data_IF_442867940369
#
_entry.id   IF_442867940369
#
_cell.length_a   1.000
_cell.length_b   1.000
_cell.length_c   1.000
_cell.angle_alpha   90.00
_cell.angle_beta   90.00
_cell.angle_gamma   90.00
#
_symmetry.space_group_name_H-M   'P 1'
#
loop_
_entity.id
_entity.type
_entity.pdbx_description
1 polymer ?
#
# COMPACT_ATOMS: atom_id res chain seq x y z
N UNK A 1 -49.64 16.66 2.18
CA UNK A 1 -49.07 16.41 3.44
C UNK A 1 -47.51 16.21 2.85
N UNK A 2 -46.90 16.97 3.02
CA UNK A 2 -45.26 17.42 2.36
C UNK A 2 -44.25 16.94 3.99
N UNK A 3 -42.83 15.92 2.68
CA UNK A 3 -41.92 15.48 3.52
C UNK A 3 -40.83 16.51 4.21
N UNK A 4 -40.20 16.16 4.88
CA UNK A 4 -39.34 16.76 5.62
C UNK A 4 -37.87 16.33 5.46
N UNK A 5 -37.26 17.18 4.83
CA UNK A 5 -35.61 16.42 4.39
C UNK A 5 -34.84 16.32 6.04
N UNK A 6 -34.04 15.60 6.44
CA UNK A 6 -33.15 15.98 7.27
C UNK A 6 -31.85 15.95 7.04
N UNK A 7 -31.33 17.52 6.64
CA UNK A 7 -29.92 17.58 6.72
C UNK A 7 -29.37 17.48 7.74
N UNK A 8 -28.27 16.67 7.97
CA UNK A 8 -27.68 17.00 9.17
C UNK A 8 -25.96 16.16 9.61
N UNK A 9 -25.78 15.06 8.65
CA UNK A 9 -24.35 14.68 8.87
C UNK A 9 -23.06 15.29 7.74
N UNK A 10 -23.59 16.35 7.35
CA UNK A 10 -22.46 17.46 6.67
C UNK A 10 -21.63 17.99 6.97
N UNK A 11 -22.33 18.12 8.79
CA UNK A 11 -21.78 19.02 9.67
C UNK A 11 -20.85 18.38 10.77
N UNK A 12 -20.69 17.21 11.00
CA UNK A 12 -19.97 16.95 11.66
C UNK A 12 -18.76 16.80 11.59
N UNK A 13 -18.01 16.28 9.91
CA UNK A 13 -16.62 15.88 9.66
C UNK A 13 -15.70 17.45 9.56
N UNK A 14 -16.92 18.66 9.12
CA UNK A 14 -16.31 19.75 8.90
C UNK A 14 -16.19 20.40 10.27
N UNK A 15 -16.94 20.50 11.37
CA UNK A 15 -16.82 20.50 13.00
C UNK A 15 -15.44 20.15 13.36
N UNK A 16 -15.59 18.65 12.98
CA UNK A 16 -14.29 18.37 13.47
C UNK A 16 -12.80 18.60 13.07
N UNK A 17 -12.88 19.01 11.83
CA UNK A 17 -11.14 19.91 11.72
C UNK A 17 -10.92 21.09 12.11
N UNK A 18 -12.22 21.75 11.96
CA UNK A 18 -12.66 22.81 12.46
C UNK A 18 -12.12 23.57 13.68
N UNK A 19 -12.24 21.78 14.63
CA UNK A 19 -11.81 22.43 15.77
C UNK A 19 -10.85 22.18 16.22
N UNK A 20 -10.11 20.91 15.66
CA UNK A 20 -8.89 20.35 15.60
C UNK A 20 -7.58 21.92 15.18
N UNK A 21 -8.12 22.76 14.08
CA UNK A 21 -7.23 24.12 13.89
C UNK A 21 -7.33 24.69 14.60
N UNK A 22 -8.79 24.84 15.44
CA UNK A 22 -8.88 25.83 16.47
C UNK A 22 -8.22 25.36 17.61
N UNK A 23 -7.75 23.86 17.88
CA UNK A 23 -6.72 24.04 19.47
C UNK A 23 -5.55 23.78 18.96
N UNK A 24 -5.46 23.58 17.56
CA UNK A 24 -3.94 24.20 17.41
C UNK A 24 -3.17 25.30 17.25
N UNK A 25 -4.04 26.62 17.27
CA UNK A 25 -4.05 28.03 17.18
C UNK A 25 -3.92 28.23 18.60
N UNK A 26 -4.73 28.02 19.78
CA UNK A 26 -4.99 28.17 21.40
C UNK A 26 -3.45 27.85 21.87
N UNK A 27 -3.25 26.77 21.51
CA UNK A 27 -2.00 26.15 21.92
C UNK A 27 -0.66 26.94 21.60
N UNK A 28 -0.75 26.83 20.01
CA UNK A 28 0.07 28.04 19.57
C UNK A 28 0.24 29.52 20.40
N UNK A 29 -0.99 29.70 21.10
CA UNK A 29 -1.09 31.18 21.54
C UNK A 29 -0.77 30.93 22.60
N UNK A 30 -1.26 29.70 23.74
CA UNK A 30 -0.73 29.40 25.07
C UNK A 30 0.62 29.22 25.53
N UNK A 31 1.47 29.04 24.03
CA UNK A 31 2.82 28.71 24.07
C UNK A 31 3.63 30.24 23.75
N UNK A 32 2.92 31.23 23.85
CA UNK A 32 3.46 32.37 23.73
C UNK A 32 3.17 32.97 24.45
N UNK A 33 2.42 32.91 26.10
CA UNK A 33 2.52 33.50 27.18
C UNK A 33 3.25 33.03 28.63
N UNK A 34 4.15 32.26 28.60
CA UNK A 34 4.92 31.81 29.42
C UNK A 34 6.60 32.00 28.95
N UNK A 35 6.82 32.54 28.24
CA UNK A 35 8.66 32.83 28.15
C UNK A 35 8.89 33.81 28.85
N UNK A 36 9.22 33.97 29.81
CA UNK A 36 10.07 34.90 30.34
C UNK A 36 10.90 35.71 29.48
N UNK A 37 11.20 37.23 29.24
CA UNK A 37 12.01 37.69 28.42
C UNK A 37 13.20 37.73 29.18
N UNK A 38 14.29 37.33 28.37
CA UNK A 38 15.76 37.82 28.69
C UNK A 38 15.70 38.90 27.60
N UNK A 39 16.29 39.89 28.17
CA UNK A 39 16.41 41.25 27.15
C UNK A 39 17.44 41.21 26.92
N UNK A 40 18.11 40.75 25.61
CA UNK A 40 19.29 40.50 24.91
C UNK A 40 18.93 42.24 24.17
N UNK A 41 20.32 42.42 24.51
CA UNK A 41 20.45 44.12 23.87
C UNK A 41 20.15 44.25 22.44
N UNK A 42 20.22 45.23 22.29
CA UNK A 42 19.37 46.12 21.17
C UNK A 42 20.64 45.29 19.42
N UNK A 43 20.51 44.86 19.01
CA UNK A 43 21.23 44.31 17.87
C UNK A 43 20.59 45.00 16.62
N UNK A 44 21.23 45.63 15.82
CA UNK A 44 21.73 46.28 14.86
C UNK A 44 20.65 45.46 13.95
N UNK A 45 19.47 45.91 13.06
CA UNK A 45 18.51 45.14 12.25
C UNK A 45 19.31 45.30 11.08
N UNK A 46 19.70 43.68 11.17
CA UNK A 46 19.89 42.70 9.97
C UNK A 46 18.99 41.15 10.61
N UNK A 47 18.19 41.14 10.03
CA UNK A 47 17.42 40.05 9.50
C UNK A 47 18.50 39.56 8.93
N UNK A 48 18.84 38.13 9.68
CA UNK A 48 20.08 37.32 8.07
C UNK A 48 18.46 37.11 7.21
N UNK A 49 19.07 38.08 5.69
CA UNK A 49 18.57 37.25 4.53
C UNK A 49 18.59 36.15 4.72
N UNK A 50 17.60 35.22 4.77
CA UNK A 50 17.90 33.81 4.66
C UNK A 50 18.29 33.53 3.28
N UNK A 51 20.12 32.96 3.35
CA UNK A 51 21.10 33.40 2.23
C UNK A 51 20.31 32.45 1.37
N UNK A 52 19.71 32.92 0.15
CA UNK A 52 19.12 32.07 -0.49
C UNK A 52 20.61 31.43 -1.37
N UNK A 53 21.24 30.47 -1.19
CA UNK A 53 22.52 29.79 -1.47
C UNK A 53 22.26 28.50 -0.87
N UNK A 54 21.64 27.78 -1.78
CA UNK A 54 21.86 27.29 -2.93
C UNK A 54 20.42 26.90 -3.78
N UNK A 55 19.93 26.79 -4.51
CA UNK A 55 18.08 26.53 -4.94
C UNK A 55 17.89 25.13 -5.07
N UNK A 56 18.97 24.60 -4.97
CA UNK A 56 19.35 23.03 -4.88
C UNK A 56 19.33 22.66 -3.00
N UNK A 57 20.09 22.70 -2.07
CA UNK A 57 20.44 22.25 -1.08
C UNK A 57 19.16 21.60 -0.29
N UNK A 58 17.86 22.99 -0.31
CA UNK A 58 16.69 22.52 0.44
C UNK A 58 16.07 21.72 -0.39
N UNK A 59 16.15 22.08 -1.66
CA UNK A 59 15.24 20.53 -2.73
C UNK A 59 16.23 19.28 -2.15
N UNK A 60 17.64 19.09 -2.24
CA UNK A 60 18.12 18.04 -1.65
C UNK A 60 17.92 17.36 -0.61
N UNK A 61 17.56 18.28 0.61
CA UNK A 61 17.44 17.98 1.79
C UNK A 61 15.68 17.46 2.22
N UNK A 62 14.74 18.00 1.38
CA UNK A 62 13.80 18.00 1.15
C UNK A 62 13.14 15.98 0.26
N UNK A 63 13.97 15.63 -0.11
CA UNK A 63 13.95 14.05 -0.83
C UNK A 63 14.26 13.30 0.34
N UNK A 64 14.84 13.59 1.61
CA UNK A 64 15.03 13.54 2.45
C UNK A 64 14.32 12.94 3.91
N UNK A 65 13.01 13.79 3.37
CA UNK A 65 12.26 14.12 4.65
C UNK A 65 10.78 13.33 3.83
N UNK A 66 10.05 12.78 4.91
CA UNK A 66 8.78 12.37 5.22
C UNK A 66 7.58 12.73 4.56
N UNK A 67 6.92 12.50 3.57
CA UNK A 67 5.84 13.76 2.98
C UNK A 67 4.56 14.42 3.90
N UNK A 68 4.78 14.26 5.21
CA UNK A 68 3.75 14.93 6.28
C UNK A 68 5.05 16.47 6.33
N UNK A 69 6.10 15.95 6.85
CA UNK A 69 7.55 17.23 6.51
C UNK A 69 7.51 17.66 5.60
N UNK A 70 7.92 17.25 4.28
CA UNK A 70 7.79 17.92 3.09
C UNK A 70 6.69 18.75 3.36
N UNK A 71 4.83 18.63 2.98
CA UNK A 71 3.99 19.77 3.21
C UNK A 71 4.20 20.34 4.18
N UNK A 72 4.50 20.10 5.37
CA UNK A 72 4.57 21.39 6.97
C UNK A 72 5.80 21.90 6.24
N UNK A 73 7.35 21.73 5.94
CA UNK A 73 8.08 22.79 5.46
C UNK A 73 7.66 23.53 4.25
N UNK A 74 7.27 22.69 3.28
CA UNK A 74 6.35 23.50 1.99
C UNK A 74 5.19 24.72 2.41
N UNK A 75 4.77 24.13 3.61
CA UNK A 75 3.95 25.23 3.88
C UNK A 75 4.28 26.49 4.49
N UNK A 76 5.31 26.78 5.08
CA UNK A 76 5.41 27.28 6.00
C UNK A 76 6.13 28.87 5.44
N UNK A 77 6.08 28.32 3.92
CA UNK A 77 6.43 30.26 3.34
C UNK A 77 6.64 30.05 1.75
N UNK A 78 6.41 31.05 0.82
CA UNK A 78 6.01 30.76 -0.29
C UNK A 78 7.35 30.41 -1.14
N UNK A 79 8.38 30.85 -0.81
CA UNK A 79 9.41 30.22 -1.50
C UNK A 79 9.53 28.29 -1.30
N UNK A 80 9.65 27.71 -0.45
CA UNK A 80 9.26 26.11 -0.01
C UNK A 80 8.04 26.31 -0.24
N UNK A 81 6.99 26.63 -0.47
CA UNK A 81 5.97 26.22 -1.44
C UNK A 81 6.46 25.82 -2.95
N UNK A 82 7.17 26.87 -3.67
CA UNK A 82 6.99 26.66 -5.17
C UNK A 82 8.42 25.94 -5.36
N UNK A 83 9.70 25.86 -4.29
CA UNK A 83 10.65 25.27 -4.80
C UNK A 83 10.51 23.59 -4.00
N UNK A 84 9.91 23.17 -2.92
CA UNK A 84 9.78 21.92 -2.38
C UNK A 84 8.21 21.66 -2.73
N UNK A 85 7.19 21.93 -2.38
CA UNK A 85 5.60 21.47 -2.41
C UNK A 85 5.18 21.15 -3.93
N UNK A 86 5.40 22.14 -4.53
CA UNK A 86 5.15 22.33 -6.09
C UNK A 86 6.09 21.50 -7.30
N UNK A 87 7.36 21.32 -6.44
CA UNK A 87 8.32 20.49 -7.18
C UNK A 87 8.19 19.04 -7.27
N UNK A 88 7.84 18.90 -8.39
CA UNK A 88 7.11 17.26 -8.68
C UNK A 88 8.81 16.24 -8.66
N UNK A 89 9.97 16.84 -8.59
CA UNK A 89 10.91 15.97 -8.67
C UNK A 89 11.09 15.64 -7.23
N UNK A 90 10.87 16.23 -5.97
CA UNK A 90 11.33 16.48 -4.42
C UNK A 90 10.07 14.90 -4.29
N UNK A 91 8.69 15.22 -4.82
CA UNK A 91 7.66 14.33 -4.89
C UNK A 91 8.32 12.89 -5.37
N UNK A 92 8.83 12.68 -6.64
CA UNK A 92 9.09 11.09 -6.95
C UNK A 92 10.48 10.84 -6.60
N UNK A 93 11.54 11.70 -5.49
CA UNK A 93 12.28 10.65 -4.72
C UNK A 93 11.90 10.53 -3.53
N UNK A 94 10.43 11.12 -2.97
CA UNK A 94 9.97 10.78 -1.61
C UNK A 94 9.16 9.08 -1.83
N UNK A 95 8.39 9.09 -3.66
CA UNK A 95 7.66 7.78 -3.64
C UNK A 95 8.89 6.85 -3.97
N UNK A 96 9.62 7.13 -4.83
CA UNK A 96 10.79 6.00 -4.86
C UNK A 96 11.38 5.68 -3.53
N UNK A 97 11.63 6.36 -2.65
CA UNK A 97 12.15 6.01 -1.08
C UNK A 97 11.28 4.55 -0.81
N UNK A 98 9.87 5.57 -0.43
CA UNK A 98 9.09 5.16 0.65
C UNK A 98 8.21 3.65 -0.07
N UNK A 99 7.92 3.78 -1.33
CA UNK A 99 7.38 2.62 -2.00
C UNK A 99 8.58 1.59 -2.51
N UNK A 100 10.46 2.23 -2.37
CA UNK A 100 11.44 1.41 -2.45
C UNK A 100 11.44 0.69 -4.06
N UNK A 101 10.75 1.73 -4.86
CA UNK A 101 10.78 1.29 -6.31
C UNK A 101 12.28 1.65 -6.66
N UNK A 102 12.65 0.48 -7.81
CA UNK A 102 14.15 0.46 -8.49
C UNK A 102 14.60 1.66 -9.47
N UNK A 103 15.80 2.46 -9.45
CA UNK A 103 15.80 3.53 -9.66
C UNK A 103 15.84 3.59 -11.24
N UNK A 104 16.39 2.54 -11.37
CA UNK A 104 16.41 2.13 -13.20
C UNK A 104 15.42 2.21 -14.21
N UNK A 105 14.13 2.33 -13.38
CA UNK A 105 12.69 1.61 -14.34
C UNK A 105 11.79 2.55 -14.44
N UNK A 106 12.43 4.17 -13.71
CA UNK A 106 11.83 5.42 -13.90
C UNK A 106 11.35 5.78 -15.46
N UNK A 107 11.40 4.85 -16.46
CA UNK A 107 11.81 5.74 -17.87
C UNK A 107 10.45 6.50 -18.44
N UNK A 108 9.43 6.20 -18.33
CA UNK A 108 8.21 6.02 -18.89
C UNK A 108 6.69 6.93 -18.04
N UNK A 109 6.68 7.48 -17.09
CA UNK A 109 5.55 7.47 -16.40
C UNK A 109 5.14 8.70 -16.48
N UNK A 110 3.76 9.34 -17.24
CA UNK A 110 3.12 10.19 -17.44
C UNK A 110 1.92 11.09 -16.49
N UNK A 111 2.48 10.87 -14.95
CA UNK A 111 1.69 11.60 -14.45
C UNK A 111 2.67 12.35 -13.05
N UNK A 112 1.93 13.22 -12.65
CA UNK A 112 2.67 13.64 -11.39
C UNK A 112 3.10 12.88 -9.98
N UNK A 113 3.67 12.50 -9.66
CA UNK A 113 4.55 12.26 -8.70
C UNK A 113 3.85 12.66 -7.40
N UNK A 114 3.64 14.11 -7.15
CA UNK A 114 2.67 14.58 -5.96
C UNK A 114 1.39 13.90 -5.82
N UNK A 115 0.79 13.83 -7.44
CA UNK A 115 -0.59 13.29 -7.21
C UNK A 115 -0.32 11.66 -6.42
N UNK A 116 0.71 10.97 -6.89
CA UNK A 116 0.99 9.39 -6.71
C UNK A 116 1.08 9.24 -4.57
N UNK A 117 1.91 10.08 -4.68
CA UNK A 117 2.30 10.05 -3.56
C UNK A 117 1.08 10.34 -2.25
N UNK A 118 0.41 11.76 -2.55
CA UNK A 118 -0.88 11.88 -1.64
C UNK A 118 -1.97 10.22 -2.22
N UNK A 119 -2.20 10.02 -3.33
CA UNK A 119 -3.18 8.75 -3.43
C UNK A 119 -2.94 7.76 -3.07
N UNK A 120 -1.37 7.63 -3.01
CA UNK A 120 -1.02 6.36 -2.32
C UNK A 120 -0.77 6.03 -0.82
N UNK A 121 -0.90 7.25 -0.17
CA UNK A 121 -0.63 7.48 1.38
C UNK A 121 -1.66 8.46 1.98
N UNK A 122 -2.89 8.10 1.62
CA UNK A 122 -3.86 8.79 1.53
C UNK A 122 -5.35 7.66 2.35
N UNK A 123 -4.53 6.37 2.37
CA UNK A 123 -5.11 5.39 2.47
C UNK A 123 -6.58 4.97 1.75
N UNK A 124 -7.42 5.86 0.81
CA UNK A 124 -8.53 5.16 0.11
C UNK A 124 -8.52 4.29 -0.45
N UNK A 125 -6.99 4.05 -0.77
CA UNK A 125 -6.79 2.11 -1.47
C UNK A 125 -7.21 1.41 -1.04
N UNK A 126 -6.51 1.57 0.73
CA UNK A 126 -6.55 0.56 1.40
C UNK A 126 -7.86 -0.27 1.74
N UNK A 127 -7.93 -1.42 2.30
CA UNK A 127 -9.48 -2.25 2.21
C UNK A 127 -10.29 -1.66 3.28
N UNK A 128 -9.81 -0.86 3.94
CA UNK A 128 -9.96 -0.47 5.43
C UNK A 128 -11.65 0.66 4.65
N UNK A 129 -11.18 1.22 3.28
CA UNK A 129 -12.57 2.20 2.72
C UNK A 129 -13.59 1.65 1.94
N UNK A 130 -12.83 0.46 1.60
CA UNK A 130 -13.88 -0.71 0.83
C UNK A 130 -14.86 -1.65 1.85
N UNK A 131 -14.46 -1.75 3.33
CA UNK A 131 -14.90 -2.46 4.29
C UNK A 131 -14.72 -2.03 5.30
N UNK A 132 -14.87 -0.88 5.99
CA UNK A 132 -14.16 -0.51 7.42
C UNK A 132 -14.53 -1.12 8.14
N UNK A 133 -15.49 -1.28 8.61
CA UNK A 133 -16.04 -2.58 9.80
C UNK A 133 -14.98 -4.23 9.74
N UNK A 134 -14.63 -4.09 8.87
CA UNK A 134 -14.09 -5.44 8.93
C UNK A 134 -11.69 -5.37 9.00
N UNK A 135 -11.56 -4.38 9.11
CA UNK A 135 -9.96 -3.88 8.83
C UNK A 135 -10.02 -3.77 9.85
N UNK A 136 -8.43 -4.94 10.36
CA UNK A 136 -7.59 -4.63 11.55
C UNK A 136 -6.74 -3.88 11.83
N UNK A 137 -5.42 -4.12 10.45
CA UNK A 137 -4.55 -3.83 10.26
C UNK A 137 -3.66 -3.83 9.10
N UNK A 138 -3.24 -2.86 8.63
CA UNK A 138 -2.84 -3.22 7.14
C UNK A 138 -0.80 -2.14 7.30
N UNK A 139 0.04 -2.85 6.49
CA UNK A 139 1.42 -2.37 6.41
C UNK A 139 1.26 -2.36 4.65
N UNK A 140 2.00 -1.32 4.17
CA UNK A 140 2.68 -1.13 2.93
C UNK A 140 3.83 -2.13 2.71
N UNK A 141 4.08 -2.38 1.64
CA UNK A 141 5.10 -3.22 1.49
C UNK A 141 6.46 -2.75 0.76
N UNK A 142 5.66 -1.73 -0.39
CA UNK A 142 6.82 -1.57 -1.51
C UNK A 142 6.11 -1.25 -2.86
N UNK A 143 6.74 -1.45 -3.86
CA UNK A 143 6.57 -1.95 -4.84
C UNK A 143 7.40 -2.43 -5.79
N UNK A 144 6.76 -3.41 -7.02
CA UNK A 144 7.59 -3.83 -7.85
C UNK A 144 7.41 -3.72 -9.18
N UNK A 145 7.96 -4.66 -9.92
CA UNK A 145 7.25 -4.08 -11.52
C UNK A 145 7.30 -5.57 -12.33
N UNK A 146 6.63 -5.43 -13.34
CA UNK A 146 6.27 -6.64 -14.39
C UNK A 146 6.72 -5.80 -15.70
N UNK A 147 7.74 -6.59 -15.75
CA UNK A 147 8.20 -6.75 -17.57
C UNK A 147 7.41 -7.73 -18.73
N UNK A 148 6.65 -8.48 -18.15
CA UNK A 148 6.03 -9.17 -18.54
C UNK A 148 4.30 -8.68 -18.42
N UNK A 149 3.35 -9.15 -19.21
CA UNK A 149 1.79 -8.76 -19.13
C UNK A 149 1.62 -10.88 -18.38
N UNK A 150 2.56 -11.46 -18.01
CA UNK A 150 2.39 -12.63 -17.61
C UNK A 150 2.71 -12.50 -15.89
N UNK A 151 2.14 -13.38 -14.95
CA UNK A 151 2.03 -13.21 -13.32
C UNK A 151 2.06 -14.46 -12.87
N UNK A 152 2.70 -15.23 -11.73
CA UNK A 152 2.93 -16.49 -10.95
C UNK A 152 1.87 -15.92 -10.07
N UNK A 153 0.84 -16.29 -9.44
CA UNK A 153 0.01 -16.17 -8.34
C UNK A 153 0.29 -17.48 -7.40
N UNK A 154 0.77 -17.36 -6.30
CA UNK A 154 0.88 -18.71 -5.43
C UNK A 154 0.90 -18.44 -4.11
N UNK A 155 0.03 -19.58 -3.28
CA UNK A 155 0.41 -18.96 -1.91
C UNK A 155 2.13 -20.10 -1.66
N UNK A 156 2.10 -20.85 -2.15
CA UNK A 156 3.13 -21.69 -1.89
C UNK A 156 4.72 -21.13 -2.80
N UNK A 157 5.74 -21.21 -1.39
CA UNK A 157 6.58 -20.36 -1.62
C UNK A 157 7.72 -21.45 -1.97
N UNK A 158 8.90 -22.01 -2.77
CA UNK A 158 9.94 -22.82 -2.91
C UNK A 158 10.94 -22.09 -3.44
N UNK A 159 12.02 -22.48 -3.48
CA UNK A 159 13.38 -21.93 -3.86
C UNK A 159 13.37 -22.20 -5.33
N UNK A 160 12.69 -22.84 -5.97
CA UNK A 160 12.45 -22.35 -7.04
C UNK A 160 11.41 -22.86 -7.76
N UNK A 161 10.87 -21.80 -7.95
CA UNK A 161 9.08 -21.82 -8.15
C UNK A 161 9.19 -22.73 -9.87
N UNK A 162 7.88 -23.79 -10.03
CA UNK A 162 7.67 -24.37 -11.45
C UNK A 162 6.74 -23.52 -11.19
N UNK A 163 6.46 -23.95 -13.07
CA UNK A 163 5.21 -23.39 -13.63
C UNK A 163 4.46 -23.82 -13.44
N UNK A 164 3.16 -23.57 -13.00
CA UNK A 164 1.88 -24.55 -13.27
C UNK A 164 1.70 -25.29 -14.24
N UNK A 165 1.27 -26.51 -14.64
CA UNK A 165 1.06 -26.53 -16.06
C UNK A 165 -0.29 -27.79 -15.52
N UNK A 166 -1.36 -27.76 -16.34
CA UNK A 166 -2.77 -28.39 -16.31
C UNK A 166 -3.66 -27.58 -17.40
N UNK A 167 -4.62 -28.57 -17.59
CA UNK A 167 -5.17 -28.10 -18.60
C UNK A 167 -6.69 -27.02 -18.30
N UNK A 168 -6.86 -27.35 -17.05
CA UNK A 168 -7.94 -25.89 -16.20
C UNK A 168 -7.18 -25.45 -15.18
N UNK A 169 -7.40 -23.96 -15.21
CA UNK A 169 -6.99 -23.29 -13.89
C UNK A 169 -7.26 -23.77 -12.63
N UNK A 170 -8.44 -24.15 -12.34
CA UNK A 170 -8.95 -25.12 -11.33
C UNK A 170 -8.28 -25.96 -10.45
N UNK A 171 -7.56 -26.70 -11.79
CA UNK A 171 -7.04 -28.64 -11.77
C UNK A 171 -5.70 -28.33 -11.08
N UNK A 172 -4.93 -26.71 -11.91
CA UNK A 172 -3.74 -26.36 -11.57
C UNK A 172 -3.84 -25.96 -10.00
N UNK A 173 -4.82 -24.91 -9.84
CA UNK A 173 -4.69 -24.56 -8.28
C UNK A 173 -4.84 -25.25 -7.20
N UNK A 174 -5.83 -26.46 -7.58
CA UNK A 174 -6.00 -27.54 -6.48
C UNK A 174 -5.05 -28.45 -6.34
N UNK A 175 -3.88 -28.68 -7.35
CA UNK A 175 -2.72 -29.69 -7.14
C UNK A 175 -1.72 -28.75 -7.14
N UNK A 176 -1.07 -27.46 -7.52
CA UNK A 176 0.06 -26.61 -7.27
C UNK A 176 -0.17 -25.30 -6.43
N UNK A 177 -1.23 -25.36 -6.09
CA UNK A 177 -1.56 -23.78 -4.88
C UNK A 177 -0.74 -22.45 -5.70
N UNK A 178 -1.01 -22.73 -7.36
CA UNK A 178 -0.37 -21.21 -7.87
C UNK A 178 -1.38 -21.33 -9.25
N UNK A 179 -1.52 -20.14 -10.19
CA UNK A 179 -1.88 -20.02 -11.13
C UNK A 179 -1.16 -18.50 -12.04
N UNK A 180 -1.58 -19.17 -13.05
CA UNK A 180 -0.62 -18.09 -13.97
C UNK A 180 -1.64 -17.00 -14.43
N UNK A 181 -1.63 -15.76 -14.10
CA UNK A 181 -2.05 -14.87 -14.48
C UNK A 181 -2.06 -13.94 -15.93
N UNK A 182 -2.49 -13.95 -17.01
CA UNK A 182 -2.18 -13.58 -18.35
C UNK A 182 -3.14 -12.07 -18.51
N UNK A 183 -2.44 -11.05 -19.48
CA UNK A 183 -2.98 -9.83 -19.69
C UNK A 183 -2.66 -8.53 -18.56
N UNK A 184 -1.48 -8.93 -17.54
CA UNK A 184 -1.43 -7.67 -16.50
C UNK A 184 -0.59 -6.76 -17.31
N UNK A 185 -0.95 -5.36 -16.73
CA UNK A 185 -0.37 -4.19 -17.12
C UNK A 185 0.66 -4.25 -16.63
N UNK A 186 1.67 -4.28 -17.44
CA UNK A 186 3.13 -3.70 -17.28
C UNK A 186 3.55 -2.85 -16.92
N UNK A 187 4.61 -2.37 -15.59
CA UNK A 187 5.19 -1.08 -15.00
C UNK A 187 5.38 -1.27 -13.54
N UNK A 188 4.96 -0.26 -12.72
CA UNK A 188 4.94 -0.24 -11.68
C UNK A 188 3.53 -0.99 -10.78
N UNK A 189 3.93 -1.57 -9.84
CA UNK A 189 3.18 -2.38 -8.96
C UNK A 189 2.99 -2.03 -7.27
N UNK A 190 2.42 -1.92 -6.18
CA UNK A 190 2.37 -0.79 -5.47
C UNK A 190 1.29 -2.15 -4.70
N UNK A 191 2.26 -2.82 -3.30
CA UNK A 191 2.13 -3.89 -2.90
C UNK A 191 1.59 -3.76 -1.24
N UNK A 192 0.15 -4.52 -0.64
CA UNK A 192 0.05 -3.52 0.64
C UNK A 192 -0.34 -5.01 0.85
N UNK A 193 -0.46 -5.24 2.57
CA UNK A 193 -0.19 -6.23 3.30
C UNK A 193 -1.93 -5.71 4.23
N UNK A 194 -2.93 -6.53 4.23
CA UNK A 194 -4.38 -6.52 4.97
C UNK A 194 -4.49 -7.86 5.85
N UNK A 195 -4.75 -7.54 7.22
CA UNK A 195 -5.43 -8.34 7.92
C UNK A 195 -6.63 -7.69 8.28
N UNK A 196 -7.36 -8.73 8.46
CA UNK A 196 -9.00 -8.61 8.31
C UNK A 196 -9.54 -9.47 9.39
N UNK A 197 -10.74 -8.56 10.00
CA UNK A 197 -11.00 -9.77 10.78
C UNK A 197 -12.82 -9.62 10.80
N UNK A 198 -13.87 -10.33 11.27
CA UNK A 198 -14.85 -10.03 12.15
C UNK A 198 -15.06 -9.52 13.25
N UNK A 199 -15.59 -8.21 12.77
CA UNK A 199 -15.78 -7.41 14.56
C UNK A 199 -17.14 -7.98 15.39
N UNK A 200 -17.75 -9.04 15.02
CA UNK A 200 -18.87 -9.60 15.40
C UNK A 200 -19.00 -10.68 15.66
N UNK A 201 -18.36 -11.64 15.36
CA UNK A 201 -18.71 -13.12 15.66
C UNK A 201 -17.65 -14.26 16.16
N UNK A 202 -17.92 -14.43 17.47
CA UNK A 202 -17.75 -15.57 18.80
C UNK A 202 -18.67 -16.97 17.32
N UNK A 203 -19.01 -17.11 16.16
CA UNK A 203 -20.05 -17.54 15.61
C UNK A 203 -19.26 -18.71 14.47
N UNK A 204 -19.51 -19.76 14.65
CA UNK A 204 -18.99 -20.79 13.85
C UNK A 204 -19.28 -20.73 12.16
N UNK A 205 -19.79 -19.86 11.58
CA UNK A 205 -20.06 -19.19 10.52
C UNK A 205 -19.56 -18.19 10.11
N UNK A 206 -18.86 -17.35 10.41
CA UNK A 206 -18.11 -16.39 10.53
C UNK A 206 -17.13 -16.60 9.62
N UNK A 207 -17.00 -15.14 8.71
CA UNK A 207 -15.80 -15.53 7.85
C UNK A 207 -13.98 -15.08 8.56
N UNK A 208 -13.62 -16.28 9.20
CA UNK A 208 -12.80 -15.75 9.61
C UNK A 208 -11.35 -14.79 9.75
N UNK A 209 -10.44 -14.46 10.59
CA UNK A 209 -9.26 -13.75 10.17
C UNK A 209 -8.49 -14.17 8.97
N UNK A 210 -8.52 -12.96 8.42
CA UNK A 210 -7.80 -13.16 6.66
C UNK A 210 -7.21 -12.22 6.60
N UNK A 211 -5.59 -13.02 6.01
CA UNK A 211 -4.75 -12.57 5.60
C UNK A 211 -5.02 -12.22 3.55
N UNK A 212 -4.77 -10.90 3.45
CA UNK A 212 -5.04 -10.26 2.26
C UNK A 212 -3.65 -9.80 1.87
N UNK A 213 -3.37 -10.44 0.41
CA UNK A 213 -1.98 -9.45 -0.23
C UNK A 213 -3.02 -8.63 -1.54
N UNK A 214 -2.42 -7.93 -1.38
CA UNK A 214 -3.44 -6.76 -2.82
C UNK A 214 -1.99 -5.98 -3.17
N UNK A 215 -2.11 -6.29 -4.73
CA UNK A 215 -1.12 -5.38 -5.67
C UNK A 215 -1.63 -4.88 -7.12
N UNK A 216 -1.34 -3.63 -6.66
CA UNK A 216 -2.21 -2.94 -7.84
C UNK A 216 -1.11 -1.80 -8.16
N UNK A 217 -1.72 -2.28 -10.30
CA UNK A 217 -1.09 -0.82 -11.16
C UNK A 217 -1.02 0.96 -10.43
N UNK A 218 0.38 1.41 -10.19
CA UNK A 218 0.38 2.51 -9.75
C UNK A 218 -0.46 3.35 -10.83
N UNK A 219 -0.70 3.47 -11.78
CA UNK A 219 -1.88 4.40 -12.56
C UNK A 219 -3.29 4.25 -12.13
N UNK A 220 -3.37 2.69 -11.56
CA UNK A 220 -5.01 2.70 -11.09
C UNK A 220 -5.13 3.82 -9.78
N UNK A 221 -3.99 4.20 -8.55
CA UNK A 221 -4.54 5.04 -7.83
C UNK A 221 -4.75 6.38 -8.22
N UNK A 222 -4.24 6.55 -9.48
CA UNK A 222 -4.83 7.81 -9.80
C UNK A 222 -6.40 8.43 -10.43
N UNK A 223 -7.31 6.88 -11.02
CA UNK A 223 -8.21 6.99 -11.76
C UNK A 223 -9.93 7.29 -10.65
N UNK A 224 -10.18 8.22 -10.96
CA UNK A 224 -11.58 8.62 -10.17
C UNK A 224 -12.31 7.47 -9.91
N UNK A 225 -12.88 6.71 -10.83
CA UNK A 225 -13.39 5.21 -10.60
C UNK A 225 -12.88 3.92 -9.75
N UNK A 226 -11.31 4.07 -9.45
CA UNK A 226 -10.76 3.36 -8.37
C UNK A 226 -10.95 4.20 -6.88
N UNK A 227 -10.99 5.99 -6.95
CA UNK A 227 -10.85 6.54 -5.53
C UNK A 227 -12.58 6.48 -5.41
N UNK A 228 -13.25 6.38 -6.06
CA UNK A 228 -14.46 6.45 -6.11
C UNK A 228 -15.18 5.06 -5.28
N UNK A 229 -14.38 3.83 -5.32
CA UNK A 229 -14.84 2.63 -5.51
C UNK A 229 -15.77 1.84 -6.00
N UNK A 230 -15.61 2.13 -7.97
CA UNK A 230 -17.08 2.10 -8.86
C UNK A 230 -15.64 0.46 -9.64
N UNK A 231 -14.78 0.21 -8.72
CA UNK A 231 -13.94 -0.77 -9.26
C UNK A 231 -13.94 -2.34 -8.30
N UNK A 232 -14.47 -3.08 -9.09
CA UNK A 232 -14.60 -4.90 -7.99
C UNK A 232 -13.60 -5.48 -9.00
N UNK A 233 -13.27 -6.59 -7.97
CA UNK A 233 -12.27 -7.20 -8.00
C UNK A 233 -13.25 -8.70 -8.60
N UNK A 234 -13.04 -9.63 -9.68
CA UNK A 234 -13.37 -10.41 -9.89
C UNK A 234 -12.49 -11.80 -9.58
N UNK A 235 -13.51 -13.00 -9.15
CA UNK A 235 -12.49 -14.17 -8.62
C UNK A 235 -11.82 -14.53 -9.89
N UNK A 236 -10.90 -15.27 -9.67
CA UNK A 236 -9.98 -15.64 -10.60
C UNK A 236 -10.36 -17.28 -10.53
N UNK A 237 -10.27 -17.47 -9.42
CA UNK A 237 -10.30 -19.05 -8.83
C UNK A 237 -9.48 -19.21 -7.35
N UNK A 238 -10.45 -20.66 -6.30
CA UNK A 238 -10.07 -20.38 -5.46
C UNK A 238 -9.69 -22.38 -4.96
N UNK A 239 -9.51 -22.48 -3.87
CA UNK A 239 -8.87 -23.84 -3.37
C UNK A 239 -8.87 -23.81 -1.74
N UNK A 240 -9.20 -25.03 -1.36
CA UNK A 240 -9.24 -25.27 0.16
C UNK A 240 -7.96 -26.30 0.56
N UNK A 241 -7.07 -25.98 1.52
CA UNK A 241 -6.35 -26.56 2.44
C UNK A 241 -7.27 -27.54 3.61
N UNK A 242 -7.88 -28.05 3.71
CA UNK A 242 -8.28 -29.09 4.17
C UNK A 242 -7.54 -29.82 5.87
N UNK A 243 -6.49 -29.10 5.88
CA UNK A 243 -5.72 -29.20 7.48
C UNK A 243 -5.26 -28.45 7.75
N UNK A 244 -4.94 -28.44 8.79
CA UNK A 244 -4.33 -27.39 9.70
C UNK A 244 -2.85 -27.27 8.90
N UNK A 245 -2.29 -25.93 8.83
CA UNK A 245 -1.19 -25.44 8.25
C UNK A 245 -0.72 -24.48 9.42
N UNK A 246 0.59 -24.33 9.17
CA UNK A 246 1.35 -23.58 10.44
C UNK A 246 1.93 -22.34 9.76
N UNK A 247 1.34 -21.85 8.77
CA UNK A 247 1.67 -20.53 7.52
C UNK A 247 0.69 -20.29 6.60
N UNK A 248 0.08 -19.03 6.88
CA UNK A 248 -0.45 -18.59 5.69
C UNK A 248 0.42 -17.89 4.71
N UNK A 249 0.96 -17.91 3.56
CA UNK A 249 1.92 -17.34 2.67
C UNK A 249 1.03 -16.87 1.57
N UNK A 250 1.48 -15.44 0.99
CA UNK A 250 0.95 -15.62 -0.19
C UNK A 250 1.78 -14.74 -1.25
N UNK A 251 2.42 -15.12 -2.56
CA UNK A 251 3.44 -14.69 -3.37
C UNK A 251 2.97 -14.14 -4.98
N UNK A 252 3.06 -13.29 -5.55
CA UNK A 252 3.06 -12.45 -7.16
C UNK A 252 4.52 -12.53 -7.23
N UNK A 253 4.51 -12.77 -8.46
CA UNK A 253 5.80 -12.72 -9.72
C UNK A 253 5.75 -12.30 -10.86
N UNK A 254 6.57 -11.47 -11.51
CA UNK A 254 6.77 -11.89 -13.13
C UNK A 254 7.58 -12.78 -13.38
N UNK A 255 6.91 -13.92 -14.22
CA UNK A 255 7.07 -14.99 -14.68
C UNK A 255 8.47 -14.83 -15.44
N UNK A 256 9.01 -13.46 -16.46
CA UNK A 256 9.98 -13.67 -16.62
C UNK A 256 11.23 -13.79 -15.75
N UNK A 257 11.37 -13.58 -14.78
CA UNK A 257 12.16 -13.30 -13.37
C UNK A 257 12.06 -13.92 -12.58
N UNK A 258 11.47 -14.96 -12.71
CA UNK A 258 11.58 -16.52 -11.30
C UNK A 258 12.94 -17.06 -11.33
N UNK A 259 13.71 -16.73 -12.14
CA UNK A 259 15.30 -17.57 -12.37
C UNK A 259 16.24 -16.33 -11.87
N UNK A 260 15.88 -14.82 -12.12
CA UNK A 260 16.79 -13.88 -11.26
C UNK A 260 16.95 -13.98 -10.08
N UNK A 261 18.23 -14.14 -9.73
CA UNK A 261 18.86 -13.73 -8.15
C UNK A 261 18.10 -12.98 -7.50
N UNK A 262 17.43 -11.57 -8.18
CA UNK A 262 16.97 -10.53 -6.85
C UNK A 262 15.86 -11.30 -6.73
N UNK A 263 14.73 -12.10 -7.61
CA UNK A 263 13.72 -13.04 -6.61
C UNK A 263 13.59 -13.89 -5.92
N UNK A 264 14.83 -14.49 -5.65
CA UNK A 264 15.90 -15.52 -4.89
C UNK A 264 15.52 -15.02 -3.08
N UNK A 265 15.45 -13.41 -3.33
CA UNK A 265 15.40 -13.09 -1.50
C UNK A 265 14.18 -13.50 -1.26
N UNK A 266 12.86 -13.41 -2.33
CA UNK A 266 11.62 -13.42 -2.05
C UNK A 266 11.20 -15.16 -1.64
N UNK A 267 11.67 -15.67 -2.29
CA UNK A 267 11.87 -17.42 -2.86
C UNK A 267 11.74 -17.96 -1.43
N UNK A 268 13.48 -17.89 -1.11
CA UNK A 268 13.45 -18.74 0.00
C UNK A 268 13.01 -17.90 1.44
N UNK A 269 11.69 -18.42 2.18
CA UNK A 269 11.47 -18.45 3.18
C UNK A 269 11.88 -18.36 4.23
N UNK A 270 12.99 -18.63 4.58
CA UNK A 270 13.85 -18.99 5.39
C UNK A 270 14.37 -18.01 6.10
N UNK A 271 14.83 -17.30 4.82
CA UNK A 271 16.04 -16.19 5.30
C UNK A 271 15.40 -14.92 5.71
N UNK A 272 13.60 -14.72 5.38
CA UNK A 272 13.06 -13.44 6.59
C UNK A 272 11.61 -13.85 6.90
N UNK A 273 11.36 -15.23 7.04
CA UNK A 273 9.97 -15.71 7.42
C UNK A 273 10.16 -15.25 8.70
N UNK A 274 9.14 -15.79 9.51
CA UNK A 274 8.89 -15.69 11.45
C UNK A 274 9.52 -17.08 11.72
N UNK A 275 9.81 -17.11 12.45
CA UNK A 275 10.41 -18.72 13.74
C UNK A 275 8.95 -18.91 13.63
N UNK A 276 8.74 -20.57 13.75
CA UNK A 276 7.57 -20.84 13.94
C UNK A 276 7.10 -21.48 15.41
N UNK A 277 8.37 -20.61 16.33
CA UNK A 277 8.23 -20.75 17.98
C UNK A 277 8.81 -19.71 18.42
N UNK A 278 8.74 -18.65 17.79
CA UNK A 278 8.94 -17.06 18.05
C UNK A 278 7.73 -16.37 18.60
N UNK A 279 7.40 -15.78 19.43
CA UNK A 279 6.75 -14.85 20.25
C UNK A 279 6.46 -13.71 19.31
N UNK A 280 6.63 -13.91 18.23
CA UNK A 280 6.17 -13.00 17.57
C UNK A 280 5.41 -13.11 16.21
N UNK A 281 3.77 -13.08 16.00
CA UNK A 281 3.41 -13.59 15.29
C UNK A 281 2.81 -12.65 14.24
N UNK A 282 3.63 -11.50 14.36
CA UNK A 282 3.19 -10.33 13.44
C UNK A 282 3.59 -10.68 12.00
N UNK A 283 2.90 -10.40 10.83
CA UNK A 283 3.08 -10.73 9.67
C UNK A 283 4.24 -10.15 8.81
N UNK A 284 5.17 -10.85 8.06
CA UNK A 284 6.11 -10.52 7.45
C UNK A 284 5.85 -10.48 5.44
N UNK A 285 6.58 -9.31 5.22
CA UNK A 285 6.40 -9.37 3.66
C UNK A 285 7.95 -9.02 3.41
N UNK A 286 8.07 -9.66 2.02
CA UNK A 286 9.52 -8.87 1.28
C UNK A 286 9.05 -8.96 -0.06
N UNK A 287 9.84 -7.81 -0.59
CA UNK A 287 9.69 -7.20 -1.84
C UNK A 287 10.86 -7.51 -2.49
N UNK A 288 11.00 -7.78 -3.68
CA UNK A 288 12.16 -7.73 -4.90
C UNK A 288 11.45 -6.54 -5.94
N UNK A 289 12.79 -6.63 -6.94
CA UNK A 289 12.48 -5.71 -8.11
C UNK A 289 11.12 -6.34 -9.12
N UNK A 290 11.15 -7.57 -9.25
CA UNK A 290 10.22 -8.47 -10.13
C UNK A 290 8.83 -9.56 -9.41
N UNK A 291 8.98 -9.02 -7.61
CA UNK A 291 7.73 -9.70 -7.19
C UNK A 291 8.02 -9.19 -5.83
N UNK A 292 6.69 -9.88 -4.88
CA UNK A 292 6.37 -9.68 -3.62
C UNK A 292 5.63 -10.82 -2.76
N UNK A 293 6.18 -10.98 -1.74
CA UNK A 293 5.41 -12.07 -0.70
C UNK A 293 5.00 -11.76 0.50
N UNK A 294 3.88 -12.62 0.90
CA UNK A 294 3.35 -12.09 2.49
C UNK A 294 3.71 -13.43 3.03
N UNK A 295 4.02 -13.63 4.68
CA UNK A 295 3.92 -14.91 5.46
C UNK A 295 3.69 -14.67 6.29
N UNK A 296 2.36 -15.08 6.93
CA UNK A 296 2.46 -15.21 8.63
C UNK A 296 1.79 -16.44 9.24
N UNK A 297 2.82 -16.66 10.35
CA UNK A 297 2.71 -17.50 11.34
C UNK A 297 0.92 -18.04 11.93
N UNK A 298 0.34 -19.12 11.70
CA UNK A 298 -0.93 -19.45 11.83
C UNK A 298 -0.83 -20.30 13.42
N UNK A 299 -2.25 -19.64 14.34
CA UNK A 299 -2.43 -20.81 15.24
C UNK A 299 -2.87 -22.03 15.10
N UNK A 300 -3.33 -23.21 15.63
CA UNK A 300 -4.33 -24.10 15.67
C UNK A 300 -5.48 -23.85 14.72
N UNK A 301 -5.16 -24.45 13.74
CA UNK A 301 -6.67 -24.72 12.77
C UNK A 301 -7.14 -25.52 11.45
N UNK A 302 -8.44 -25.31 11.45
CA UNK A 302 -8.87 -26.49 10.59
C UNK A 302 -8.66 -26.51 8.84
N UNK A 303 -7.87 -25.70 8.25
CA UNK A 303 -7.45 -25.27 7.49
C UNK A 303 -7.39 -23.84 6.72
N UNK A 304 -6.98 -23.24 5.20
CA UNK A 304 -7.06 -22.36 4.38
C UNK A 304 -8.11 -22.53 3.20
N UNK A 305 -8.77 -21.26 3.82
CA UNK A 305 -9.74 -21.23 1.98
C UNK A 305 -8.13 -19.88 0.99
N UNK A 306 -7.91 -19.69 -0.05
CA UNK A 306 -7.02 -19.57 -0.85
C UNK A 306 -7.88 -19.22 -1.72
N UNK A 307 -8.57 -17.38 -2.16
CA UNK A 307 -8.80 -16.97 -3.38
C UNK A 307 -7.41 -15.95 -3.75
N UNK A 308 -7.96 -16.68 -5.27
CA UNK A 308 -7.12 -15.38 -6.23
C UNK A 308 -8.37 -14.84 -7.13
N UNK A 309 -8.01 -12.91 -6.72
CA UNK A 309 -9.15 -12.18 -7.68
C UNK A 309 -8.20 -11.03 -8.61
N UNK A 310 -8.88 -10.63 -9.57
CA UNK A 310 -8.44 -9.72 -10.27
C UNK A 310 -9.33 -8.37 -10.41
N UNK A 311 -8.91 -7.44 -10.74
CA UNK A 311 -9.34 -6.01 -11.49
C UNK A 311 -9.13 -5.84 -12.95
N UNK A 312 -10.09 -5.57 -13.51
CA UNK A 312 -9.53 -5.31 -15.00
C UNK A 312 -10.04 -4.19 -15.35
N UNK A 313 -9.20 -3.78 -16.37
CA UNK A 313 -10.32 -2.00 -17.10
C UNK A 313 -11.30 -1.85 -17.76
N UNK A 314 -11.17 -2.91 -18.29
CA UNK A 314 -12.55 -3.44 -19.07
C UNK A 314 -13.89 -4.35 -18.45
N UNK A 315 -14.64 -4.36 -19.50
CA UNK A 315 -15.78 -5.74 -18.79
C UNK A 315 -15.50 -6.87 -18.85
N UNK A 316 -14.50 -6.97 -20.04
CA UNK A 316 -14.17 -8.50 -20.94
C UNK A 316 -12.90 -9.36 -20.17
N UNK A 317 -13.24 -10.28 -19.82
CA UNK A 317 -12.19 -11.03 -19.30
C UNK A 317 -10.65 -11.29 -19.81
N UNK A 318 -10.49 -10.79 -20.38
CA UNK A 318 -9.44 -10.62 -21.38
C UNK A 318 -9.16 -8.90 -21.08
N UNK A 319 -9.52 -8.28 -20.88
CA UNK A 319 -9.14 -7.06 -20.17
C UNK A 319 -7.84 -6.78 -19.27
N UNK A 320 -7.08 -5.49 -19.55
CA UNK A 320 -6.03 -5.38 -19.14
C UNK A 320 -6.18 -5.93 -17.46
N UNK A 321 -5.17 -6.29 -16.71
CA UNK A 321 -5.62 -6.79 -15.08
C UNK A 321 -4.45 -5.41 -14.51
N UNK A 322 -5.23 -4.47 -13.44
CA UNK A 322 -4.81 -3.52 -13.25
C UNK A 322 -4.82 -3.71 -11.30
N UNK A 323 -5.42 -4.64 -11.34
CA UNK A 323 -5.05 -5.26 -9.57
C UNK A 323 -5.34 -6.74 -9.24
N UNK A 324 -4.66 -7.11 -8.42
CA UNK A 324 -4.29 -8.55 -8.14
C UNK A 324 -4.81 -8.73 -6.28
N UNK A 325 -5.50 -9.28 -6.24
CA UNK A 325 -5.79 -10.08 -4.64
C UNK A 325 -5.33 -11.43 -4.74
N UNK A 326 -4.65 -11.65 -3.79
CA UNK A 326 -4.52 -13.08 -2.83
C UNK A 326 -5.05 -13.08 -1.27
N UNK A 327 -6.27 -13.94 -1.12
CA UNK A 327 -6.52 -14.03 0.08
C UNK A 327 -6.60 -15.32 0.53
N UNK A 328 -6.55 -15.25 2.17
CA UNK A 328 -6.38 -16.58 2.36
C UNK A 328 -7.50 -16.58 4.01
N UNK A 329 -8.20 -17.07 4.00
CA UNK A 329 -9.15 -17.01 4.95
C UNK A 329 -8.89 -18.71 5.80
N UNK A 330 -9.01 -18.37 7.35
CA UNK A 330 -9.11 -19.73 8.12
C UNK A 330 -10.36 -20.01 8.02
N UNK A 331 -10.56 -21.37 7.94
CA UNK A 331 -11.53 -22.17 8.00
C UNK A 331 -12.19 -22.58 9.07
#
# INVERSE_FOLDING_TARGET
>A
MGKRKSRDDDSICSAIGKTICSEIKKRSRSYKSKLRSCTSPPQPNRRPDFIWFEEDIWTEIAKYLDGKSVVMLGSSCRWFRRSILEQDSVWKFACLRDLQIPRFRQQQLSFKWSQLYASAFDGSHSYLFRQQDKHIEWMRIGAFFFDSSAGLLTEKLSLLPTLPRGDSVEEILQTTGSCILSNIKTGIWIADLHFVGCHVCKLDTCEGATQTLDARHVELFLTEGYKSGSWDYKEIGSYQIRKHTDVATGAIFDIKHLKDRTSTEVFDLKTWAAKPNSDYWQPKARIACHGVAVNTNLEQNEGILVKYHAMRAGEEDDSEVVSIRISQELL
#
